data_IF_866722378834
#
_entry.id   IF_866722378834
#
_cell.length_a   1.000
_cell.length_b   1.000
_cell.length_c   1.000
_cell.angle_alpha   90.00
_cell.angle_beta   90.00
_cell.angle_gamma   90.00
#
_symmetry.space_group_name_H-M   'P 1'
#
loop_
_entity.id
_entity.type
_entity.pdbx_description
1 polymer ?
#
# COMPACT_ATOMS: atom_id res chain seq x y z
N UNK A 1 -16.08 -8.83 -19.77
CA UNK A 1 -15.80 -7.87 -19.27
C UNK A 1 -16.07 -6.88 -19.27
N UNK A 2 -14.77 -6.34 -20.25
CA UNK A 2 -15.23 -5.30 -21.76
C UNK A 2 -14.78 -4.05 -20.40
N UNK A 3 -14.08 -4.16 -19.16
CA UNK A 3 -13.54 -2.97 -18.24
C UNK A 3 -12.60 -2.57 -18.62
N UNK A 4 -12.18 -1.03 -18.67
CA UNK A 4 -10.86 -0.88 -19.07
C UNK A 4 -10.43 0.23 -18.09
N UNK A 5 -8.92 0.47 -17.25
CA UNK A 5 -8.79 1.59 -16.65
C UNK A 5 -8.16 2.86 -17.56
N UNK A 6 -8.87 3.97 -17.16
CA UNK A 6 -7.67 5.23 -17.40
C UNK A 6 -6.56 5.22 -17.18
N UNK A 7 -5.74 5.48 -17.57
CA UNK A 7 -3.94 5.67 -17.64
C UNK A 7 -3.86 6.88 -17.72
N UNK A 8 -3.76 7.98 -18.54
CA UNK A 8 -3.94 9.32 -18.72
C UNK A 8 -3.95 9.52 -20.33
N UNK A 9 -3.17 10.36 -21.08
CA UNK A 9 -3.48 11.21 -22.51
C UNK A 9 -2.39 11.03 -22.81
N UNK A 10 -1.95 10.87 -24.52
CA UNK A 10 -0.89 10.43 -24.86
C UNK A 10 -0.60 11.91 -25.69
N UNK A 11 0.33 12.28 -26.61
CA UNK A 11 0.66 13.35 -27.59
C UNK A 11 -0.40 14.41 -27.91
N UNK A 12 -1.72 13.36 -28.19
CA UNK A 12 -2.47 13.75 -29.39
C UNK A 12 -3.59 14.33 -27.98
N UNK A 13 -3.56 14.47 -26.98
CA UNK A 13 -5.03 14.23 -25.60
C UNK A 13 -5.64 13.82 -25.78
N UNK A 14 -5.63 12.37 -26.65
CA UNK A 14 -6.41 11.23 -26.25
C UNK A 14 -6.35 10.19 -25.10
N UNK A 15 -7.41 9.82 -24.82
CA UNK A 15 -7.51 9.27 -23.43
C UNK A 15 -6.80 7.83 -23.92
N UNK A 16 -6.05 7.04 -23.01
CA UNK A 16 -5.57 5.83 -22.87
C UNK A 16 -6.02 5.28 -21.64
N UNK A 17 -6.30 3.59 -22.32
CA UNK A 17 -6.73 2.65 -21.51
C UNK A 17 -6.41 1.75 -21.03
N UNK A 18 -6.06 0.60 -20.65
CA UNK A 18 -5.95 -0.39 -19.90
C UNK A 18 -6.82 -1.37 -20.48
N UNK A 19 -7.12 -2.21 -21.22
CA UNK A 19 -8.47 -3.45 -20.90
C UNK A 19 -7.85 -4.60 -20.61
N UNK A 20 -9.08 -4.82 -19.31
CA UNK A 20 -8.46 -5.70 -18.38
C UNK A 20 -9.06 -7.33 -18.73
N UNK A 21 -8.25 -7.98 -18.84
CA UNK A 21 -8.42 -9.30 -19.74
C UNK A 21 -8.68 -10.42 -18.54
N UNK A 22 -9.81 -10.98 -18.76
CA UNK A 22 -10.25 -11.90 -17.53
C UNK A 22 -9.32 -13.86 -17.48
N UNK A 23 -8.66 -13.48 -18.65
CA UNK A 23 -7.16 -14.80 -19.13
C UNK A 23 -5.85 -14.42 -18.86
N UNK A 24 -5.92 -13.23 -18.58
CA UNK A 24 -4.36 -12.91 -18.32
C UNK A 24 -3.79 -11.62 -17.03
N UNK A 25 -2.84 -12.13 -16.83
CA UNK A 25 -2.31 -11.23 -15.38
C UNK A 25 -2.60 -9.51 -15.58
N UNK A 26 -3.76 -8.65 -14.89
CA UNK A 26 -3.38 -7.22 -16.12
C UNK A 26 -2.27 -6.33 -15.10
N UNK A 27 -1.17 -6.87 -14.51
CA UNK A 27 0.05 -6.42 -13.07
C UNK A 27 0.69 -5.59 -13.89
N UNK A 28 0.80 -4.23 -13.23
CA UNK A 28 1.58 -2.95 -13.96
C UNK A 28 2.59 -2.65 -12.78
N UNK A 29 3.57 -2.20 -13.27
CA UNK A 29 4.63 -2.46 -12.68
C UNK A 29 5.07 -0.84 -13.11
N UNK A 30 5.29 0.06 -12.16
CA UNK A 30 5.89 1.60 -12.28
C UNK A 30 6.83 1.83 -11.41
N UNK A 31 7.85 2.31 -12.63
CA UNK A 31 9.53 2.46 -12.50
C UNK A 31 9.64 4.43 -12.30
N UNK A 32 10.46 4.74 -11.78
CA UNK A 32 10.73 6.13 -11.70
C UNK A 32 11.55 6.97 -10.64
N UNK A 33 12.24 7.83 -10.35
CA UNK A 33 13.08 8.29 -9.32
C UNK A 33 12.04 9.11 -8.87
N UNK A 34 12.66 9.17 -7.61
CA UNK A 34 11.74 9.85 -6.35
C UNK A 34 11.01 11.18 -7.12
N UNK A 35 9.91 11.99 -6.46
CA UNK A 35 9.36 13.06 -6.77
C UNK A 35 8.74 13.03 -7.92
N UNK A 36 8.81 11.92 -8.90
CA UNK A 36 8.58 11.90 -10.05
C UNK A 36 6.82 11.63 -10.01
N UNK A 37 6.13 11.37 -9.34
CA UNK A 37 4.80 11.04 -8.88
C UNK A 37 4.26 9.90 -9.14
N UNK A 38 4.89 8.76 -8.32
CA UNK A 38 4.70 7.09 -8.98
C UNK A 38 3.55 7.03 -7.81
N UNK A 39 3.93 7.26 -7.10
CA UNK A 39 2.07 7.16 -5.29
C UNK A 39 1.19 8.05 -6.15
N UNK A 40 1.55 9.35 -6.48
CA UNK A 40 0.24 9.84 -7.38
C UNK A 40 -0.35 9.17 -8.84
N UNK A 41 0.47 8.35 -9.06
CA UNK A 41 -0.58 7.73 -10.65
C UNK A 41 -0.99 6.34 -10.04
N UNK A 42 -0.23 5.84 -9.40
CA UNK A 42 -0.80 4.46 -8.52
C UNK A 42 -2.22 5.09 -7.67
N UNK A 43 -2.22 5.99 -7.08
CA UNK A 43 -3.49 6.53 -6.24
C UNK A 43 -4.91 6.70 -7.37
N UNK A 44 -4.45 7.36 -8.59
CA UNK A 44 -5.19 7.77 -9.60
C UNK A 44 -5.94 6.93 -10.12
N UNK A 45 -4.82 5.24 -10.72
CA UNK A 45 -5.40 4.09 -11.07
C UNK A 45 -6.42 3.19 -9.98
N UNK A 46 -5.93 3.24 -8.46
CA UNK A 46 -6.75 2.81 -7.19
C UNK A 46 -8.03 3.78 -7.72
N UNK A 47 -8.20 4.75 -7.86
CA UNK A 47 -9.33 5.55 -7.94
C UNK A 47 -10.58 5.27 -9.14
N UNK A 48 -9.93 4.91 -10.06
CA UNK A 48 -10.40 4.37 -10.95
C UNK A 48 -10.71 3.30 -11.56
N UNK A 49 -10.07 2.46 -10.74
CA UNK A 49 -10.72 0.68 -10.77
C UNK A 49 -11.74 1.21 -9.40
N UNK A 50 -12.07 1.53 -8.30
CA UNK A 50 -13.00 1.31 -7.45
C UNK A 50 -14.09 1.81 -8.13
N UNK A 51 -14.00 3.20 -8.87
CA UNK A 51 -15.08 3.82 -9.34
C UNK A 51 -15.45 2.88 -10.87
N UNK A 52 -15.22 2.43 -11.59
CA UNK A 52 -15.27 1.61 -12.99
C UNK A 52 -15.33 0.26 -13.02
N UNK A 53 -14.79 -0.57 -11.77
CA UNK A 53 -14.92 -1.91 -11.71
C UNK A 53 -15.82 -2.32 -11.00
N UNK A 54 -17.09 -2.44 -10.91
CA UNK A 54 -17.99 -2.92 -10.23
C UNK A 54 -17.46 -3.94 -9.09
N UNK A 55 -17.92 -4.28 -8.28
CA UNK A 55 -17.39 -4.76 -6.75
C UNK A 55 -15.79 -5.29 -6.22
N UNK A 56 -14.77 -4.63 -7.03
CA UNK A 56 -13.51 -4.90 -6.79
C UNK A 56 -13.40 -4.65 -5.77
N UNK A 57 -12.46 -5.31 -5.09
CA UNK A 57 -11.41 -5.44 -3.49
C UNK A 57 -10.34 -4.23 -3.99
N UNK A 58 -10.47 -3.22 -3.43
CA UNK A 58 -8.99 -2.39 -3.67
C UNK A 58 -8.03 -2.38 -2.32
N UNK A 59 -7.36 -2.87 -2.65
CA UNK A 59 -6.32 -2.73 -1.25
C UNK A 59 -5.19 -2.35 -1.36
N UNK A 60 -4.47 -1.20 -0.51
CA UNK A 60 -3.48 -0.55 -0.80
C UNK A 60 -2.57 -0.56 0.57
N UNK A 61 -1.41 -0.88 -0.06
CA UNK A 61 -0.29 -1.35 1.07
C UNK A 61 0.22 0.22 0.87
N UNK A 62 0.16 0.80 2.15
CA UNK A 62 0.93 1.93 2.63
C UNK A 62 1.98 2.14 3.43
N UNK A 63 2.97 2.45 2.74
CA UNK A 63 4.47 2.25 3.56
C UNK A 63 5.06 3.93 4.08
N UNK A 64 4.60 4.58 4.02
CA UNK A 64 4.48 5.91 4.51
C UNK A 64 3.56 7.33 5.00
N UNK A 65 3.82 7.94 5.42
CA UNK A 65 2.64 9.16 5.27
C UNK A 65 3.73 10.82 4.53
N UNK A 66 2.59 12.00 4.16
CA UNK A 66 3.29 12.60 3.36
C UNK A 66 2.82 13.82 3.96
N UNK A 67 3.74 14.79 4.84
CA UNK A 67 3.33 15.62 5.54
C UNK A 67 3.20 17.13 4.88
N UNK A 68 3.72 16.58 3.58
CA UNK A 68 3.10 17.90 2.85
C UNK A 68 1.99 18.03 2.11
N UNK A 69 1.12 16.71 2.21
CA UNK A 69 0.04 17.01 1.65
C UNK A 69 -1.10 18.12 2.29
N UNK A 70 -1.09 17.81 4.11
CA UNK A 70 -1.42 18.96 4.91
C UNK A 70 -1.38 20.23 4.45
N UNK A 71 -0.05 20.91 4.11
CA UNK A 71 0.35 21.92 3.69
C UNK A 71 -0.11 22.33 2.08
N UNK A 72 -0.20 21.41 1.21
CA UNK A 72 -0.96 22.14 0.05
C UNK A 72 -2.28 22.22 0.10
N UNK A 73 -2.80 21.37 0.99
CA UNK A 73 -4.83 21.96 1.16
C UNK A 73 -4.38 23.14 2.18
N UNK A 74 -3.61 23.47 2.97
CA UNK A 74 -3.97 24.74 3.07
C UNK A 74 -3.29 26.59 2.74
N UNK A 75 -2.36 25.88 2.05
CA UNK A 75 -1.83 26.93 0.77
C UNK A 75 -2.98 26.81 -0.20
N UNK A 76 -3.91 26.00 -0.49
CA UNK A 76 -4.98 26.04 -1.34
C UNK A 76 -5.90 27.10 -0.20
N UNK A 77 -6.53 26.34 0.81
CA UNK A 77 -7.46 27.39 1.46
C UNK A 77 -6.95 29.23 1.31
N UNK A 78 -6.04 29.29 1.78
CA UNK A 78 -5.22 30.27 1.53
C UNK A 78 -4.82 31.29 0.17
N UNK A 79 -5.27 30.36 -0.67
CA UNK A 79 -5.15 31.34 -2.04
C UNK A 79 -6.66 31.49 -2.63
N UNK A 80 -7.80 30.83 -2.16
CA UNK A 80 -8.92 30.39 -2.62
C UNK A 80 -9.59 31.82 -1.53
N UNK A 81 -9.45 31.88 0.01
CA UNK A 81 -9.54 32.46 0.74
C UNK A 81 -9.08 34.16 -0.12
N UNK A 82 -7.93 34.75 -0.22
CA UNK A 82 -7.61 35.79 -1.05
C UNK A 82 -8.34 35.62 -2.40
N UNK A 83 -8.81 35.01 -3.18
CA UNK A 83 -9.50 35.30 -4.39
C UNK A 83 -11.02 35.02 -4.56
N UNK A 84 -11.52 34.33 -3.25
CA UNK A 84 -12.57 34.48 -3.55
C UNK A 84 -13.51 34.83 -1.98
N UNK A 85 -12.90 35.43 -0.96
CA UNK A 85 -13.39 36.07 0.43
C UNK A 85 -13.42 34.56 1.02
N UNK A 86 -13.51 35.11 2.38
CA UNK A 86 -13.81 34.08 3.75
C UNK A 86 -15.09 33.45 3.64
N UNK A 87 -16.48 34.00 3.38
CA UNK A 87 -17.69 33.96 3.29
C UNK A 87 -17.81 32.11 2.35
N UNK A 88 -17.15 32.98 0.76
CA UNK A 88 -17.38 31.72 -0.15
C UNK A 88 -16.30 29.91 0.72
N UNK A 89 -15.20 30.72 1.20
CA UNK A 89 -14.82 29.37 1.90
C UNK A 89 -15.62 28.42 2.75
N UNK A 90 -16.10 29.38 3.21
CA UNK A 90 -17.13 28.67 4.56
C UNK A 90 -17.99 28.29 4.23
N UNK A 91 -18.71 28.74 3.03
CA UNK A 91 -19.14 27.84 2.25
C UNK A 91 -19.46 26.16 1.49
N UNK A 92 -18.04 26.56 0.98
CA UNK A 92 -17.84 25.65 0.05
C UNK A 92 -16.97 24.54 0.34
N UNK A 93 -15.99 25.21 1.26
CA UNK A 93 -14.67 24.07 2.10
C UNK A 93 -14.67 24.01 3.33
N UNK A 94 -16.45 24.16 4.22
CA UNK A 94 -16.36 23.86 5.62
C UNK A 94 -15.75 22.36 6.31
N UNK A 95 -15.53 21.37 5.96
CA UNK A 95 -14.31 20.16 6.08
C UNK A 95 -12.87 20.46 6.07
N UNK A 96 -12.77 21.35 5.33
CA UNK A 96 -11.58 21.44 5.35
C UNK A 96 -11.15 22.52 6.31
N UNK A 97 -11.81 23.96 6.03
CA UNK A 97 -11.59 24.83 7.47
C UNK A 97 -11.63 24.22 8.47
N UNK A 98 -12.75 22.94 9.08
CA UNK A 98 -12.36 22.36 10.32
C UNK A 98 -10.85 21.69 10.55
N UNK A 99 -10.62 20.70 9.66
CA UNK A 99 -9.10 20.30 9.39
C UNK A 99 -7.94 21.40 9.69
N UNK A 100 -8.34 22.50 8.71
CA UNK A 100 -6.76 23.49 9.46
C UNK A 100 -7.16 24.12 10.70
N UNK A 101 -8.30 24.39 11.50
CA UNK A 101 -8.23 24.87 12.52
C UNK A 101 -7.80 23.72 13.72
N UNK A 102 -8.16 22.41 12.96
CA UNK A 102 -7.15 21.39 14.17
C UNK A 102 -5.73 21.69 13.87
N UNK A 103 -5.25 22.22 12.79
CA UNK A 103 -3.79 22.15 12.35
C UNK A 103 -3.32 22.89 13.00
N UNK A 104 -4.11 24.03 13.23
CA UNK A 104 -3.35 25.51 13.80
C UNK A 104 -3.43 25.32 15.14
N UNK A 105 -4.27 24.41 15.80
CA UNK A 105 -4.25 24.37 17.37
C UNK A 105 -3.35 22.70 18.09
N UNK A 106 -3.37 21.80 17.13
CA UNK A 106 -3.05 20.77 17.20
C UNK A 106 -1.97 20.19 15.93
N UNK A 107 -0.73 20.93 15.42
CA UNK A 107 -0.31 20.58 14.29
C UNK A 107 1.00 19.46 14.94
N UNK A 108 1.15 18.89 16.16
CA UNK A 108 1.94 17.93 17.05
C UNK A 108 1.52 16.55 17.00
N UNK A 109 -0.25 16.47 16.98
CA UNK A 109 -1.23 15.25 17.02
C UNK A 109 -1.11 15.00 15.18
N UNK A 110 -1.53 16.19 15.13
CA UNK A 110 -2.17 16.23 13.20
C UNK A 110 -1.11 16.34 12.56
N UNK A 111 -2.11 16.37 11.02
CA UNK A 111 -0.79 16.66 9.80
C UNK A 111 -0.24 15.94 9.50
N UNK A 112 -0.45 14.64 9.48
CA UNK A 112 0.15 13.36 9.16
C UNK A 112 -0.30 12.58 8.10
N UNK A 113 -1.44 12.91 7.14
CA UNK A 113 -2.03 12.73 6.04
C UNK A 113 -1.12 11.19 4.90
N UNK A 114 -1.62 9.93 5.16
CA UNK A 114 -0.80 9.37 4.37
C UNK A 114 -0.62 9.70 2.36
N UNK A 115 -0.06 8.77 2.12
CA UNK A 115 0.33 8.88 0.86
C UNK A 115 -0.97 8.73 -0.24
N UNK A 116 -1.76 7.67 0.57
CA UNK A 116 -3.20 7.47 -0.03
C UNK A 116 -3.90 8.26 0.76
N UNK A 117 -3.91 9.66 0.87
CA UNK A 117 -4.92 10.50 1.28
C UNK A 117 -6.43 10.27 0.55
N UNK A 118 -6.97 8.92 -0.17
CA UNK A 118 -7.85 8.80 -1.25
C UNK A 118 -9.21 10.15 0.11
N UNK A 119 -9.69 10.24 1.17
CA UNK A 119 -10.60 10.56 1.69
C UNK A 119 -10.66 12.12 1.46
N UNK A 120 -9.13 12.95 1.16
CA UNK A 120 -9.35 14.17 1.04
C UNK A 120 -9.63 14.47 -0.52
N UNK A 121 -10.08 15.78 -1.06
CA UNK A 121 -10.43 16.08 -2.41
C UNK A 121 -9.05 16.95 -2.71
N UNK A 122 -8.18 16.49 -4.03
CA UNK A 122 -7.52 17.13 -4.44
C UNK A 122 -7.44 18.64 -4.69
N UNK A 123 -8.08 19.35 -4.26
CA UNK A 123 -8.36 20.86 -4.64
C UNK A 123 -7.19 21.28 -4.76
N UNK A 124 -5.58 21.34 -4.32
CA UNK A 124 -4.29 22.01 -4.56
C UNK A 124 -4.08 22.00 -6.38
N UNK A 125 -5.08 20.72 -7.10
CA UNK A 125 -4.75 20.59 -8.56
C UNK A 125 -5.92 21.14 -9.11
N UNK A 126 -6.63 22.00 -9.09
CA UNK A 126 -7.63 23.02 -9.54
C UNK A 126 -6.67 24.24 -9.75
N UNK A 127 -5.91 24.56 -8.84
CA UNK A 127 -5.00 25.65 -9.15
C UNK A 127 -4.18 25.42 -10.45
N UNK A 128 -3.44 24.71 -10.55
CA UNK A 128 -2.17 23.98 -11.49
C UNK A 128 -2.44 23.99 -13.00
N UNK A 129 -2.23 24.26 -14.04
CA UNK A 129 -2.51 24.10 -15.42
C UNK A 129 -1.12 23.16 -15.48
N UNK A 130 -1.58 21.88 -16.45
CA UNK A 130 -1.00 21.25 -16.36
C UNK A 130 0.34 21.04 -17.67
N UNK A 131 0.09 22.62 -18.24
CA UNK A 131 1.04 23.68 -19.35
C UNK A 131 1.63 24.67 -18.85
N UNK A 132 2.14 25.25 -19.25
CA UNK A 132 2.27 26.53 -18.94
C UNK A 132 1.39 27.45 -19.97
N UNK A 133 0.53 28.55 -19.45
CA UNK A 133 -0.70 28.96 -19.94
C UNK A 133 -1.53 28.57 -20.37
N UNK A 134 -1.98 26.92 -19.96
CA UNK A 134 -2.93 26.21 -20.34
C UNK A 134 -3.94 26.79 -19.52
N UNK A 135 -5.11 26.73 -19.58
CA UNK A 135 -6.41 27.36 -19.25
C UNK A 135 -7.37 26.29 -18.24
N UNK A 136 -7.02 25.25 -18.94
CA UNK A 136 -7.39 24.44 -18.05
C UNK A 136 -6.34 24.05 -16.45
N UNK A 137 -7.19 23.40 -15.37
CA UNK A 137 -6.31 22.67 -14.76
C UNK A 137 -6.05 21.22 -14.61
N UNK A 138 -4.76 20.78 -14.28
CA UNK A 138 -4.59 19.74 -14.36
C UNK A 138 -5.53 18.58 -14.12
N UNK A 139 -6.58 18.69 -13.52
CA UNK A 139 -7.97 17.81 -13.57
C UNK A 139 -9.10 18.20 -14.26
N UNK A 140 -8.90 19.20 -14.83
CA UNK A 140 -10.01 19.77 -15.81
C UNK A 140 -9.66 19.07 -17.07
N UNK A 141 -8.16 19.70 -17.69
CA UNK A 141 -7.47 18.80 -18.76
C UNK A 141 -7.87 17.82 -19.14
N UNK A 142 -7.79 16.39 -17.72
CA UNK A 142 -8.43 14.90 -17.59
C UNK A 142 -9.80 15.05 -18.06
N UNK A 143 -10.59 16.15 -17.90
CA UNK A 143 -11.62 15.89 -17.89
C UNK A 143 -12.35 15.35 -16.15
N UNK A 144 -11.48 15.36 -15.32
CA UNK A 144 -11.85 15.22 -13.63
C UNK A 144 -12.11 16.50 -12.94
N UNK A 145 -12.59 15.91 -11.92
CA UNK A 145 -13.12 17.49 -10.76
C UNK A 145 -12.56 16.60 -9.17
N UNK A 146 -11.70 17.30 -8.52
CA UNK A 146 -11.88 17.14 -7.06
C UNK A 146 -12.45 16.24 -6.78
N UNK A 147 -12.34 15.25 -5.39
CA UNK A 147 -13.29 13.84 -5.28
C UNK A 147 -12.74 13.43 -4.07
N UNK A 148 -13.08 12.86 -2.81
CA UNK A 148 -13.16 12.27 -2.04
C UNK A 148 -13.37 10.72 -2.07
N UNK A 149 -13.00 9.68 -1.87
CA UNK A 149 -13.59 8.09 -1.85
C UNK A 149 -13.69 7.87 -0.57
N UNK A 150 -14.73 6.77 -0.22
CA UNK A 150 -14.66 6.20 1.32
C UNK A 150 -13.32 5.28 1.30
N UNK A 151 -12.92 5.43 2.33
CA UNK A 151 -11.94 4.40 2.93
C UNK A 151 -11.48 4.06 4.02
N UNK A 152 -10.98 2.78 3.99
CA UNK A 152 -11.39 1.84 5.44
C UNK A 152 -9.64 1.82 5.42
N UNK A 153 -8.97 2.36 6.58
CA UNK A 153 -7.53 2.42 6.96
C UNK A 153 -7.50 1.29 8.34
N UNK A 154 -6.52 0.56 8.19
CA UNK A 154 -6.52 -0.82 9.24
C UNK A 154 -4.99 -0.39 9.37
N UNK A 155 -4.71 0.00 10.73
CA UNK A 155 -3.77 0.35 11.27
C UNK A 155 -3.27 -1.00 12.96
N UNK A 156 -1.76 -1.10 12.72
CA UNK A 156 -1.38 -2.35 13.68
C UNK A 156 -0.62 -1.69 14.56
N UNK A 157 -1.02 -1.76 16.04
CA UNK A 157 -0.33 -1.30 17.27
C UNK A 157 -0.50 0.20 16.73
N UNK A 158 -1.79 1.03 16.77
CA UNK A 158 -1.61 2.71 16.32
C UNK A 158 -0.63 3.15 17.33
N UNK A 159 0.74 3.81 16.80
CA UNK A 159 1.50 4.98 17.64
C UNK A 159 0.82 6.15 17.86
N UNK A 160 -0.41 6.76 16.94
CA UNK A 160 -1.52 7.60 17.59
C UNK A 160 -2.75 6.92 17.71
N UNK A 161 -3.67 7.99 18.59
CA UNK A 161 -4.93 7.90 18.47
C UNK A 161 -5.73 7.68 16.78
N UNK A 162 -6.61 6.58 16.63
CA UNK A 162 -7.07 6.70 15.87
C UNK A 162 -7.77 7.58 15.20
N UNK A 163 -8.94 8.45 15.97
CA UNK A 163 -8.98 9.72 15.93
C UNK A 163 -8.78 10.51 14.92
N UNK A 164 -7.22 10.97 15.35
CA UNK A 164 -6.47 11.96 14.55
C UNK A 164 -5.94 11.48 13.40
N UNK A 165 -5.59 9.99 13.36
CA UNK A 165 -5.69 9.41 12.06
C UNK A 165 -6.60 9.37 10.82
N UNK A 166 -8.04 9.26 11.55
CA UNK A 166 -9.49 9.45 10.87
C UNK A 166 -9.04 11.00 10.44
N UNK A 167 -9.44 11.61 11.06
CA UNK A 167 -9.00 13.30 10.76
C UNK A 167 -7.99 13.82 9.77
N UNK A 168 -6.71 13.34 10.44
CA UNK A 168 -5.81 13.25 9.10
C UNK A 168 -5.97 13.02 7.11
N UNK A 169 -7.13 11.84 7.23
CA UNK A 169 -6.90 11.07 6.20
C UNK A 169 -8.63 11.01 6.08
N UNK A 170 -9.38 11.73 6.66
CA UNK A 170 -10.87 11.80 6.06
C UNK A 170 -11.30 10.37 5.85
N UNK A 171 -11.01 9.86 6.60
CA UNK A 171 -11.54 7.76 6.61
C UNK A 171 -11.72 7.27 7.99
N UNK A 172 -12.10 6.33 7.42
CA UNK A 172 -12.06 4.95 8.60
C UNK A 172 -11.18 4.83 9.39
N UNK A 173 -11.10 4.72 10.50
CA UNK A 173 -9.85 4.22 10.93
C UNK A 173 -10.03 2.93 11.66
N UNK A 174 -9.48 1.98 11.72
CA UNK A 174 -9.57 0.84 12.61
C UNK A 174 -8.49 0.01 12.96
N UNK A 175 -8.32 -0.62 13.94
CA UNK A 175 -6.96 -1.71 14.98
C UNK A 175 -7.33 -2.43 13.86
N UNK A 176 -6.17 -3.09 13.12
CA UNK A 176 -5.59 -4.33 12.85
C UNK A 176 -5.14 -5.37 13.73
N UNK A 177 -6.10 -6.39 13.74
CA UNK A 177 -5.73 -7.07 15.11
C UNK A 177 -5.66 -8.58 14.00
N UNK A 178 -4.69 -9.71 14.73
CA UNK A 178 -4.47 -10.83 14.35
C UNK A 178 -4.97 -11.99 15.38
N UNK A 179 -5.47 -12.85 14.75
CA UNK A 179 -5.74 -13.98 15.47
C UNK A 179 -4.58 -14.93 15.92
N UNK A 180 -4.44 -15.36 17.28
CA UNK A 180 -3.99 -16.78 17.78
C UNK A 180 -3.60 -17.51 16.74
N UNK A 181 -5.14 -18.18 16.18
CA UNK A 181 -4.93 -19.61 15.54
C UNK A 181 -4.19 -19.30 14.37
N UNK A 182 -4.80 -18.22 13.87
CA UNK A 182 -3.83 -18.12 12.46
C UNK A 182 -2.06 -17.78 12.36
N UNK A 183 -1.51 -17.57 13.41
CA UNK A 183 0.19 -17.42 13.83
C UNK A 183 0.83 -18.73 13.73
N UNK A 184 1.64 -18.69 13.14
CA UNK A 184 2.45 -20.03 12.95
C UNK A 184 3.85 -19.65 14.13
N UNK A 185 4.20 -20.73 14.30
CA UNK A 185 5.69 -21.43 15.17
C UNK A 185 6.95 -19.90 15.17
N UNK A 186 6.84 -20.23 13.71
CA UNK A 186 8.01 -19.45 12.77
C UNK A 186 7.75 -18.24 13.14
N UNK A 187 6.78 -17.33 13.67
CA UNK A 187 6.48 -15.71 13.45
C UNK A 187 6.59 -15.58 15.03
N UNK A 188 6.21 -16.32 15.97
CA UNK A 188 6.22 -16.65 17.29
C UNK A 188 7.85 -16.47 17.90
N UNK A 189 8.57 -17.11 17.17
CA UNK A 189 10.01 -17.50 17.09
C UNK A 189 10.79 -16.54 16.84
N UNK A 190 10.31 -15.91 15.94
CA UNK A 190 10.82 -14.61 15.94
C UNK A 190 10.58 -13.20 16.41
N UNK A 191 9.22 -12.91 17.15
CA UNK A 191 9.14 -12.49 17.90
C UNK A 191 9.64 -12.35 19.66
N UNK A 192 9.70 -13.50 19.90
CA UNK A 192 10.22 -13.79 21.33
C UNK A 192 11.38 -14.07 20.82
N UNK A 193 12.22 -14.26 19.94
CA UNK A 193 13.58 -14.55 19.69
C UNK A 193 13.96 -15.79 20.08
N UNK A 194 13.20 -17.21 20.22
CA UNK A 194 12.89 -17.98 20.54
C UNK A 194 14.41 -19.27 19.39
N UNK A 195 15.29 -19.97 20.44
CA UNK A 195 16.78 -20.36 19.36
C UNK A 195 15.53 -21.77 19.25
N UNK A 196 15.19 -22.17 17.81
CA UNK A 196 14.09 -23.34 17.61
C UNK A 196 14.85 -24.44 17.91
N UNK A 197 16.47 -24.77 18.44
CA UNK A 197 16.77 -26.07 18.97
C UNK A 197 16.18 -26.39 20.36
N UNK A 198 15.93 -25.11 20.83
CA UNK A 198 16.35 -25.29 22.54
C UNK A 198 14.91 -26.24 22.76
N UNK A 199 14.21 -27.00 24.14
CA UNK A 199 13.67 -27.57 24.82
C UNK A 199 12.40 -26.81 24.66
N UNK A 200 12.27 -25.88 25.18
CA UNK A 200 11.18 -24.71 25.34
C UNK A 200 10.99 -24.57 23.45
N UNK A 201 11.42 -24.18 22.81
CA UNK A 201 10.99 -24.09 21.45
C UNK A 201 10.92 -24.96 20.96
N UNK A 202 10.89 -26.38 21.17
CA UNK A 202 10.60 -27.90 20.30
C UNK A 202 9.12 -27.80 20.97
N UNK A 203 8.96 -27.73 22.31
CA UNK A 203 7.48 -27.97 23.15
C UNK A 203 6.77 -26.84 22.22
N UNK A 204 6.69 -25.52 22.08
CA UNK A 204 6.10 -24.50 22.21
C UNK A 204 5.51 -25.11 20.47
N UNK A 205 6.02 -25.06 19.83
CA UNK A 205 6.20 -25.67 18.40
C UNK A 205 5.59 -27.33 18.11
N UNK A 206 5.64 -28.13 18.80
CA UNK A 206 4.68 -29.40 19.30
C UNK A 206 3.42 -28.41 19.85
N UNK A 207 2.94 -27.74 20.60
CA UNK A 207 1.97 -27.30 21.20
C UNK A 207 0.71 -26.15 20.07
N UNK A 208 2.04 -25.20 19.46
CA UNK A 208 1.22 -24.69 19.04
C UNK A 208 0.70 -25.15 17.00
N UNK A 209 1.94 -25.68 16.62
CA UNK A 209 2.00 -25.73 15.54
C UNK A 209 1.32 -27.40 14.97
N UNK A 210 1.60 -28.56 15.68
CA UNK A 210 1.47 -29.44 15.77
C UNK A 210 0.14 -30.05 16.32
N UNK A 211 0.03 -29.94 17.73
CA UNK A 211 -1.64 -30.22 18.32
C UNK A 211 -2.69 -28.79 18.58
N UNK A 212 -2.37 -27.89 17.87
CA UNK A 212 -3.25 -26.84 17.82
C UNK A 212 -3.68 -25.97 18.71
N UNK A 213 -2.83 -26.15 19.87
CA UNK A 213 -2.95 -25.14 21.07
C UNK A 213 -2.79 -23.50 20.82
N UNK A 214 -3.69 -23.08 20.09
CA UNK A 214 -3.16 -21.15 19.13
C UNK A 214 -4.05 -20.88 20.52
N UNK A 215 -3.59 -20.35 21.76
CA UNK A 215 -4.14 -19.95 22.72
C UNK A 215 -2.80 -19.69 23.86
N UNK A 216 -2.78 -18.60 23.81
CA UNK A 216 -1.90 -18.19 25.23
C UNK A 216 -1.92 -19.11 26.42
N UNK A 217 -3.65 -19.25 26.93
CA UNK A 217 -4.43 -20.23 27.77
C UNK A 217 -3.70 -21.91 27.95
N UNK A 218 -4.24 -21.97 26.47
CA UNK A 218 -3.89 -23.18 26.39
C UNK A 218 -2.30 -23.67 26.00
N UNK A 219 -1.60 -23.19 25.73
CA UNK A 219 -0.07 -23.14 25.88
C UNK A 219 0.34 -22.92 27.09
N UNK A 220 0.02 -22.36 27.67
CA UNK A 220 -0.07 -22.37 29.67
C UNK A 220 -0.06 -23.97 30.25
N UNK A 221 -1.44 -24.06 30.09
CA UNK A 221 -1.69 -25.40 30.17
C UNK A 221 -0.89 -26.70 29.89
N UNK A 222 -0.38 -26.33 28.41
CA UNK A 222 0.21 -27.45 27.71
C UNK A 222 1.52 -27.57 28.32
N UNK A 223 2.52 -26.09 28.65
CA UNK A 223 3.21 -26.06 29.60
C UNK A 223 3.84 -26.93 31.17
N UNK A 224 2.42 -26.40 31.48
CA UNK A 224 2.30 -27.14 33.27
C UNK A 224 1.86 -28.88 33.06
N UNK A 225 1.03 -28.84 32.03
CA UNK A 225 0.94 -30.82 31.92
C UNK A 225 2.55 -31.27 31.18
N UNK A 226 3.26 -30.87 30.97
CA UNK A 226 4.71 -30.81 30.27
C UNK A 226 5.87 -30.76 30.88
N UNK A 227 5.51 -30.03 32.17
CA UNK A 227 6.28 -30.14 33.02
C UNK A 227 6.33 -31.06 34.23
N UNK A 228 4.94 -31.76 34.74
CA UNK A 228 4.28 -32.37 35.67
C UNK A 228 4.48 -33.95 34.97
N UNK A 229 4.28 -34.16 33.69
CA UNK A 229 5.20 -34.90 32.73
C UNK A 229 6.33 -35.74 32.92
N UNK A 230 7.31 -34.80 32.93
CA UNK A 230 8.56 -34.84 32.89
C UNK A 230 9.46 -34.55 33.61
N UNK A 231 8.75 -33.67 35.05
CA UNK A 231 9.78 -33.16 36.13
C UNK A 231 8.72 -33.45 37.38
N UNK A 232 8.02 -34.72 37.31
CA UNK A 232 6.92 -34.94 38.30
C UNK A 232 6.54 -34.75 40.53
N UNK A 233 8.09 -34.19 40.57
CA UNK A 233 8.53 -34.93 41.70
C UNK A 233 9.29 -33.23 42.34
N UNK A 234 9.42 -32.41 40.94
CA UNK A 234 9.67 -31.00 41.12
C UNK A 234 8.78 -29.87 42.12
N UNK A 235 9.68 -29.13 42.33
CA UNK A 235 8.57 -27.88 42.71
C UNK A 235 9.22 -27.18 43.02
N UNK A 236 10.46 -26.29 41.84
CA UNK A 236 10.80 -25.64 41.39
C UNK A 236 10.24 -25.58 39.95
N UNK A 237 9.54 -24.74 39.29
CA UNK A 237 9.10 -24.96 37.76
C UNK A 237 11.03 -24.53 36.52
N UNK A 238 10.89 -25.31 36.14
CA UNK A 238 11.46 -25.83 35.26
C UNK A 238 12.27 -23.96 34.24
N UNK A 239 13.24 -24.16 34.35
CA UNK A 239 13.32 -22.87 32.62
C UNK A 239 12.73 -22.88 31.49
N UNK A 240 12.36 -24.19 31.13
CA UNK A 240 11.70 -24.38 29.94
C UNK A 240 10.38 -23.74 30.25
N UNK A 241 9.71 -24.26 31.65
CA UNK A 241 8.29 -23.85 31.60
C UNK A 241 8.05 -22.46 32.04
N UNK A 242 9.20 -21.63 32.52
CA UNK A 242 9.32 -20.55 32.94
C UNK A 242 9.66 -19.61 31.52
N UNK A 243 10.28 -19.95 30.26
CA UNK A 243 10.27 -19.47 29.22
C UNK A 243 9.03 -19.96 28.11
N UNK A 244 8.54 -20.83 29.01
CA UNK A 244 7.10 -20.83 27.90
C UNK A 244 5.97 -19.95 28.38
N UNK A 245 6.21 -19.51 29.95
CA UNK A 245 4.88 -18.46 30.45
C UNK A 245 5.54 -17.13 29.60
N UNK A 246 6.89 -16.91 29.87
CA UNK A 246 7.52 -15.66 29.07
C UNK A 246 6.88 -15.49 27.91
N UNK A 247 6.73 -16.09 26.63
CA UNK A 247 6.02 -16.19 25.26
C UNK A 247 4.31 -16.39 25.69
N UNK A 248 3.55 -16.84 26.38
CA UNK A 248 2.66 -16.35 26.91
C UNK A 248 2.29 -15.14 27.32
N UNK A 249 3.33 -14.59 28.17
CA UNK A 249 2.58 -13.05 28.92
C UNK A 249 3.42 -12.03 27.11
N UNK A 250 4.18 -12.50 26.66
CA UNK A 250 4.31 -11.76 25.31
C UNK A 250 3.11 -11.42 24.70
N UNK A 251 2.54 -12.41 24.47
CA UNK A 251 1.09 -12.79 23.47
C UNK A 251 0.55 -12.51 23.83
N UNK A 252 0.02 -12.18 25.29
CA UNK A 252 -1.16 -11.46 25.84
C UNK A 252 -1.07 -10.32 25.53
N UNK A 253 0.42 -9.65 25.83
CA UNK A 253 0.57 -8.00 26.15
C UNK A 253 0.28 -7.51 24.88
N UNK A 254 1.01 -7.77 23.80
CA UNK A 254 0.79 -7.43 22.65
C UNK A 254 -0.05 -7.57 21.67
N UNK A 255 -0.68 -6.08 21.53
CA UNK A 255 -1.79 -5.46 21.26
C UNK A 255 -2.11 -6.04 20.18
N UNK A 256 -1.10 -6.22 18.71
CA UNK A 256 -1.58 -6.47 17.83
C UNK A 256 -2.68 -8.24 17.65
N UNK A 257 -2.50 -9.10 18.32
CA UNK A 257 -3.25 -10.41 18.51
C UNK A 257 -4.55 -9.86 19.20
N UNK A 258 -5.19 -11.38 19.04
CA UNK A 258 -6.41 -11.15 19.61
C UNK A 258 -7.40 -12.33 19.41
N UNK A 259 -7.96 -12.98 20.09
CA UNK A 259 -9.05 -14.50 19.80
C UNK A 259 -9.11 -14.35 18.98
N UNK A 260 -10.36 -13.49 18.54
CA UNK A 260 -11.16 -13.79 17.79
C UNK A 260 -11.31 -12.95 16.31
N UNK A 261 -11.00 -11.81 16.57
CA UNK A 261 -10.89 -10.85 15.47
C UNK A 261 -9.62 -10.96 14.52
N UNK A 262 -9.72 -10.90 13.15
CA UNK A 262 -8.65 -10.31 12.22
C UNK A 262 -8.82 -9.29 11.29
N UNK A 263 -7.86 -8.51 10.88
CA UNK A 263 -7.73 -7.67 10.07
C UNK A 263 -8.30 -8.12 8.99
N UNK A 264 -8.60 -9.59 8.27
CA UNK A 264 -8.96 -9.61 7.03
C UNK A 264 -10.70 -9.45 6.77
N UNK A 265 -11.38 -9.92 8.13
CA UNK A 265 -12.29 -9.46 8.01
C UNK A 265 -12.94 -8.00 8.07
N UNK A 266 -12.52 -7.56 8.39
CA UNK A 266 -12.37 -5.40 8.30
C UNK A 266 -12.29 -5.23 6.39
N UNK A 267 -12.02 -5.72 5.49
CA UNK A 267 -11.79 -6.12 4.33
C UNK A 267 -13.38 -5.95 3.13
N UNK A 268 -13.56 -4.49 2.89
CA UNK A 268 -14.49 -4.77 2.06
C UNK A 268 -14.37 -3.81 0.74
N UNK A 269 -15.60 -4.51 -0.09
CA UNK A 269 -15.94 -3.98 -1.75
C UNK A 269 -16.13 -2.49 -1.81
N UNK A 270 -16.84 -2.18 -0.50
CA UNK A 270 -17.64 -0.83 -0.76
C UNK A 270 -16.77 0.39 -0.50
N UNK A 271 -15.41 0.27 -0.10
CA UNK A 271 -14.52 0.87 0.18
C UNK A 271 -13.04 0.69 -0.25
N UNK A 272 -12.20 1.77 -0.83
CA UNK A 272 -10.62 1.27 -0.49
C UNK A 272 -10.06 1.27 0.56
N UNK A 273 -9.48 0.04 0.99
CA UNK A 273 -9.20 -0.73 1.91
C UNK A 273 -7.72 -0.08 2.31
N UNK A 274 -7.16 0.11 2.93
CA UNK A 274 -5.33 1.10 3.11
C UNK A 274 -4.94 -0.05 4.59
N UNK A 275 -3.84 -0.49 3.92
CA UNK A 275 -3.46 -1.74 4.93
C UNK A 275 -2.12 -0.03 5.29
N UNK A 276 -2.21 -0.32 6.55
CA UNK A 276 -1.27 1.16 6.93
C UNK A 276 0.21 0.60 7.60
N UNK A 277 1.35 0.43 7.30
CA UNK A 277 2.50 0.30 7.11
C UNK A 277 3.62 1.73 7.57
N UNK A 278 2.85 2.38 7.53
CA UNK A 278 3.64 3.93 7.87
C UNK A 278 4.08 3.86 9.33
N UNK A 279 4.29 4.86 9.51
CA UNK A 279 4.94 4.91 11.00
C UNK A 279 3.55 5.68 11.80
N UNK A 280 1.97 5.47 11.46
CA UNK A 280 0.80 5.17 12.05
C UNK A 280 0.79 3.65 12.82
N UNK A 281 1.46 2.83 11.89
CA UNK A 281 1.36 1.65 12.63
C UNK A 281 3.60 1.13 13.04
N UNK A 282 3.27 0.68 14.48
CA UNK A 282 4.31 0.07 15.19
C UNK A 282 4.47 -1.19 14.88
N UNK A 283 5.17 -1.27 13.48
CA UNK A 283 5.28 -2.98 12.89
C UNK A 283 7.22 -2.59 12.65
N UNK A 284 8.15 -4.13 12.95
CA UNK A 284 9.10 -3.98 12.04
C UNK A 284 8.86 -4.81 11.02
N UNK A 285 9.56 -4.41 9.43
CA UNK A 285 9.91 -4.73 8.22
C UNK A 285 9.36 -6.53 8.53
N UNK A 286 9.95 -7.21 9.34
CA UNK A 286 9.66 -8.53 8.68
C UNK A 286 8.35 -8.92 9.60
N UNK A 287 7.48 -8.22 10.23
CA UNK A 287 5.86 -7.89 10.48
C UNK A 287 5.10 -7.40 9.74
N UNK A 288 5.73 -6.86 8.90
CA UNK A 288 4.84 -5.95 7.42
C UNK A 288 4.51 -7.18 6.52
N UNK A 289 5.73 -7.82 6.25
CA UNK A 289 6.04 -8.69 5.74
C UNK A 289 5.52 -10.34 5.94
N UNK A 290 5.33 -10.12 7.33
CA UNK A 290 4.13 -11.40 7.57
C UNK A 290 2.77 -10.86 7.34
N UNK A 291 2.25 -9.83 7.94
CA UNK A 291 1.11 -8.98 8.03
C UNK A 291 0.33 -9.37 6.01
N UNK A 292 1.37 -9.05 5.69
CA UNK A 292 1.36 -8.94 4.22
C UNK A 292 1.14 -10.56 3.51
N UNK A 293 1.25 -11.37 4.09
CA UNK A 293 1.43 -12.34 3.85
C UNK A 293 0.36 -13.27 3.84
N UNK A 294 0.02 -13.41 5.33
CA UNK A 294 -1.31 -13.37 6.06
C UNK A 294 -2.41 -12.51 4.97
N UNK A 295 -2.20 -11.83 4.62
CA UNK A 295 -3.44 -10.80 3.62
C UNK A 295 -3.51 -12.01 2.90
N UNK A 296 -2.45 -12.07 1.78
CA UNK A 296 -2.24 -12.78 0.31
C UNK A 296 -3.22 -14.02 0.77
N UNK A 297 -2.62 -14.49 1.64
CA UNK A 297 -3.12 -15.80 1.90
C UNK A 297 -4.10 -15.90 2.20
N UNK A 298 -5.02 -15.03 3.01
CA UNK A 298 -6.70 -14.88 2.81
C UNK A 298 -7.13 -15.12 1.59
N UNK A 299 -6.81 -13.92 0.92
CA UNK A 299 -7.17 -13.09 -0.48
C UNK A 299 -7.55 -14.31 -1.57
N UNK A 300 -6.30 -15.07 -1.23
CA UNK A 300 -5.91 -15.90 -2.37
C UNK A 300 -6.85 -17.26 -1.90
N UNK A 301 -6.67 -17.70 -0.80
CA UNK A 301 -7.49 -19.01 -0.96
C UNK A 301 -8.59 -19.12 -0.50
N UNK A 302 -9.11 -18.21 0.14
CA UNK A 302 -10.29 -17.78 1.32
C UNK A 302 -11.76 -16.26 0.33
N UNK A 303 -11.11 -15.52 -0.26
CA UNK A 303 -11.72 -14.38 0.05
C UNK A 303 -12.05 -14.25 -2.05
N UNK A 304 -11.18 -14.51 -3.07
CA UNK A 304 -11.52 -14.80 -4.33
C UNK A 304 -12.58 -15.97 -4.44
N UNK A 305 -12.24 -17.20 -3.85
CA UNK A 305 -12.87 -18.48 -4.36
C UNK A 305 -14.24 -18.62 -3.78
N UNK A 306 -14.74 -17.80 -2.69
CA UNK A 306 -15.81 -17.56 -2.47
C UNK A 306 -16.76 -16.57 -3.11
N UNK A 307 -16.21 -15.59 -3.54
CA UNK A 307 -16.96 -14.01 -3.68
C UNK A 307 -16.86 -13.76 -5.72
N UNK A 308 -16.04 -14.79 -6.16
CA UNK A 308 -15.98 -14.50 -7.12
C UNK A 308 -15.39 -12.53 -7.66
N UNK A 309 -14.83 -12.03 -7.18
CA UNK A 309 -14.95 -10.76 -6.78
C UNK A 309 -13.00 -10.34 -7.35
N UNK A 310 -13.01 -9.69 -8.49
CA UNK A 310 -11.83 -9.17 -8.80
C UNK A 310 -10.89 -8.09 -7.24
N UNK A 311 -9.46 -8.85 -7.74
CA UNK A 311 -8.89 -7.89 -6.60
C UNK A 311 -7.70 -7.44 -7.06
N UNK A 312 -7.36 -5.98 -6.74
CA UNK A 312 -6.48 -5.20 -6.56
C UNK A 312 -4.96 -4.51 -5.28
N UNK A 313 -4.08 -5.46 -5.84
CA UNK A 313 -2.99 -4.71 -4.82
C UNK A 313 -2.75 -3.78 -5.22
N UNK A 314 -2.30 -2.39 -4.44
CA UNK A 314 -1.81 -1.18 -4.91
C UNK A 314 -0.41 -0.93 -4.21
N UNK A 315 0.87 -1.27 -4.67
CA UNK A 315 1.97 -1.64 -3.25
C UNK A 315 2.83 -0.54 -3.56
N UNK A 316 3.23 0.32 -2.97
CA UNK A 316 4.28 1.44 -3.41
C UNK A 316 5.46 0.67 -2.65
N UNK A 317 6.72 1.15 -3.39
CA UNK A 317 7.96 0.49 -2.88
C UNK A 317 8.12 -1.03 -2.04
N UNK A 318 7.77 -1.32 -3.36
CA UNK A 318 7.36 -3.06 -3.37
C UNK A 318 8.89 -3.70 -2.83
N UNK A 319 9.65 -3.06 -2.98
CA UNK A 319 11.34 -3.47 -2.51
C UNK A 319 10.91 -3.61 -0.95
N UNK A 320 10.59 -3.37 -0.32
CA UNK A 320 10.29 -3.00 1.28
C UNK A 320 10.22 -4.15 1.42
N UNK A 321 9.24 -5.06 1.23
CA UNK A 321 8.48 -6.12 0.94
C UNK A 321 9.52 -7.47 0.66
N UNK A 322 9.91 -7.35 0.10
CA UNK A 322 10.75 -8.07 -0.91
C UNK A 322 12.11 -8.65 -0.36
N UNK A 323 12.83 -7.63 0.57
CA UNK A 323 13.64 -7.80 1.75
C UNK A 323 13.38 -9.05 2.66
N UNK A 324 12.33 -9.40 2.96
CA UNK A 324 11.39 -10.27 4.00
C UNK A 324 11.28 -11.61 2.99
N UNK A 325 11.39 -12.62 3.31
CA UNK A 325 11.24 -14.09 2.45
C UNK A 325 9.57 -14.26 2.26
N UNK A 326 8.95 -13.74 3.58
CA UNK A 326 7.68 -13.99 3.88
C UNK A 326 7.09 -12.97 2.73
N UNK A 327 7.39 -11.85 2.61
CA UNK A 327 6.62 -10.59 1.82
C UNK A 327 7.46 -11.18 0.11
N UNK A 328 8.23 -11.74 -0.12
CA UNK A 328 8.71 -12.40 -1.57
C UNK A 328 7.84 -13.92 -1.75
N UNK A 329 7.55 -14.44 -0.45
CA UNK A 329 6.60 -15.70 -0.97
C UNK A 329 5.25 -15.36 -1.05
N UNK A 330 4.36 -13.89 -0.58
CA UNK A 330 3.31 -13.32 -0.84
C UNK A 330 3.33 -12.82 -2.09
N UNK A 331 4.09 -12.21 -2.74
CA UNK A 331 4.29 -11.72 -3.89
C UNK A 331 4.75 -12.57 -5.25
N UNK A 332 5.30 -13.88 -5.06
CA UNK A 332 5.47 -15.19 -5.81
C UNK A 332 4.35 -15.92 -5.96
N UNK A 333 3.34 -15.38 -4.88
CA UNK A 333 2.08 -16.63 -4.84
C UNK A 333 0.81 -15.27 -5.80
N UNK A 334 0.78 -14.30 -5.55
CA UNK A 334 0.31 -13.37 -5.92
C UNK A 334 0.69 -12.97 -7.60
N UNK A 335 1.85 -13.65 -7.88
CA UNK A 335 2.08 -13.44 -9.36
C UNK A 335 1.74 -15.22 -10.08
N UNK A 336 2.06 -15.94 -9.31
CA UNK A 336 1.88 -17.30 -10.34
C UNK A 336 0.11 -17.68 -9.72
N UNK A 337 -0.39 -17.34 -8.85
CA UNK A 337 -2.30 -17.41 -8.68
C UNK A 337 -2.99 -16.46 -8.76
N UNK A 338 -2.63 -15.63 -9.32
CA UNK A 338 -3.63 -13.83 -9.52
C UNK A 338 -4.20 -14.37 -10.59
N UNK A 339 -3.30 -14.53 -12.00
CA UNK A 339 -4.08 -14.62 -12.81
C UNK A 339 -5.05 -15.69 -12.74
N UNK A 340 -5.43 -16.66 -12.09
CA UNK A 340 -6.58 -17.72 -12.19
C UNK A 340 -6.92 -17.43 -10.97
N UNK A 341 -7.06 -16.39 -10.71
CA UNK A 341 -7.98 -15.93 -8.95
C UNK A 341 -8.53 -14.65 -9.51
N UNK A 342 -8.33 -13.38 -10.70
CA UNK A 342 -8.59 -12.33 -10.73
C UNK A 342 -7.93 -10.98 -9.90
N UNK A 343 -6.58 -11.66 -9.16
CA UNK A 343 -5.95 -11.06 -8.68
C UNK A 343 -4.75 -10.20 -9.11
N UNK A 344 -4.88 -8.90 -9.08
CA UNK A 344 -4.12 -7.79 -10.15
C UNK A 344 -3.17 -7.17 -8.81
N UNK A 345 -1.99 -6.96 -9.47
CA UNK A 345 -0.79 -5.76 -8.98
C UNK A 345 -0.13 -4.86 -9.32
N UNK A 346 -0.47 -3.95 -9.36
CA UNK A 346 -0.07 -2.92 -9.43
C UNK A 346 0.85 -1.98 -8.11
N UNK A 347 2.26 -2.14 -8.85
CA UNK A 347 3.43 -2.00 -8.38
C UNK A 347 4.14 -0.76 -8.37
N UNK A 348 4.83 0.21 -7.22
CA UNK A 348 5.57 1.24 -7.32
C UNK A 348 6.96 0.79 -7.20
N UNK A 349 8.06 1.20 -8.03
CA UNK A 349 9.60 0.91 -7.50
C UNK A 349 10.47 2.29 -8.39
N UNK A 350 11.01 2.59 -7.48
CA UNK A 350 12.50 3.36 -7.89
C UNK A 350 13.41 2.57 -8.61
N UNK A 351 13.65 1.43 -8.56
CA UNK A 351 14.47 0.62 -9.55
C UNK A 351 14.27 -0.90 -9.82
N UNK A 352 14.23 -1.33 -10.88
CA UNK A 352 13.65 -2.54 -11.38
C UNK A 352 14.74 -3.65 -11.35
N UNK A 353 16.44 -3.08 -11.15
CA UNK A 353 17.20 -3.96 -11.14
C UNK A 353 17.25 -4.47 -9.12
N UNK A 354 17.30 -5.82 -9.70
CA UNK A 354 17.82 -6.63 -8.28
C UNK A 354 16.12 -6.94 -7.82
N UNK A 355 15.23 -6.24 -8.52
CA UNK A 355 14.17 -6.87 -8.28
C UNK A 355 14.00 -8.41 -8.57
N UNK A 356 13.00 -9.16 -8.50
CA UNK A 356 13.04 -10.39 -8.46
C UNK A 356 12.05 -10.67 -10.72
N UNK A 357 12.85 -11.47 -10.79
CA UNK A 357 12.42 -11.72 -12.45
C UNK A 357 10.63 -11.85 -12.53
N UNK A 358 10.08 -12.49 -11.55
CA UNK A 358 8.56 -12.92 -11.36
C UNK A 358 7.61 -11.47 -11.67
N UNK A 359 8.54 -10.28 -11.00
CA UNK A 359 7.57 -8.60 -11.13
C UNK A 359 8.14 -8.11 -12.47
N UNK A 360 9.29 -8.31 -12.67
CA UNK A 360 9.29 -7.67 -14.02
C UNK A 360 8.87 -8.18 -15.51
N UNK A 361 9.20 -9.66 -15.40
CA UNK A 361 8.72 -10.25 -16.16
C UNK A 361 7.28 -10.69 -16.30
N UNK A 362 6.81 -11.29 -15.31
CA UNK A 362 5.26 -11.19 -14.97
C UNK A 362 4.33 -9.78 -15.28
N UNK A 363 4.76 -8.58 -14.92
CA UNK A 363 3.91 -7.61 -15.40
C UNK A 363 3.92 -7.37 -16.69
N UNK A 364 2.73 -7.44 -17.07
CA UNK A 364 1.93 -7.49 -18.48
C UNK A 364 2.23 -5.91 -18.26
N UNK A 365 2.56 -5.07 -17.89
CA UNK A 365 2.26 -3.83 -18.50
C UNK A 365 3.20 -3.15 -17.02
N UNK A 366 3.97 -1.70 -18.49
CA UNK A 366 5.44 -1.01 -17.68
C UNK A 366 5.03 0.06 -17.79
N UNK A 367 5.07 0.87 -16.84
CA UNK A 367 4.83 2.29 -16.45
C UNK A 367 6.30 2.95 -16.26
N UNK A 368 6.80 4.32 -17.27
CA UNK A 368 7.94 4.59 -16.95
C UNK A 368 7.16 5.95 -16.38
N UNK A 369 7.91 6.62 -15.21
CA UNK A 369 7.37 8.57 -15.07
C UNK A 369 8.46 8.30 -14.68
N UNK A 370 8.23 10.06 -15.13
CA UNK A 370 9.79 11.36 -15.98
C UNK A 370 10.78 10.54 -16.36
N UNK A 371 11.96 9.51 -15.67
CA UNK A 371 12.89 9.17 -16.44
C UNK A 371 13.41 7.79 -16.06
N UNK A 372 14.32 6.79 -16.73
CA UNK A 372 15.04 6.20 -16.10
C UNK A 372 16.55 6.54 -15.38
N UNK A 373 16.47 6.45 -14.50
CA UNK A 373 17.80 6.48 -13.33
C UNK A 373 18.72 5.88 -13.39
N UNK A 374 18.45 4.57 -13.85
CA UNK A 374 19.73 3.96 -13.43
C UNK A 374 20.07 2.89 -15.52
N UNK A 375 21.25 2.99 -15.52
CA UNK A 375 21.94 2.44 -16.93
C UNK A 375 21.20 0.80 -16.93
N UNK A 376 21.52 0.32 -15.76
CA UNK A 376 20.60 -1.35 -15.38
C UNK A 376 19.47 -1.76 -15.29
N UNK A 377 18.93 -0.38 -15.17
CA UNK A 377 17.31 -0.31 -15.78
C UNK A 377 16.70 -0.29 -17.06
N UNK A 378 17.81 0.36 -17.73
CA UNK A 378 17.75 0.78 -18.56
C UNK A 378 17.96 -0.65 -19.67
N UNK A 379 19.20 -1.36 -19.86
CA UNK A 379 19.46 -2.66 -20.11
C UNK A 379 18.36 -3.49 -19.61
N UNK A 380 18.00 -3.58 -18.34
CA UNK A 380 16.79 -4.60 -18.21
C UNK A 380 15.47 -4.16 -19.01
N UNK A 381 15.22 -3.38 -19.16
CA UNK A 381 13.83 -2.44 -19.87
C UNK A 381 13.95 -2.72 -21.25
N UNK A 382 15.55 -2.79 -22.30
CA UNK A 382 15.78 -3.16 -23.56
C UNK A 382 15.49 -4.22 -23.61
N UNK A 383 15.84 -5.29 -23.19
CA UNK A 383 15.06 -6.71 -22.94
C UNK A 383 13.98 -7.26 -22.85
N UNK A 384 13.56 -6.34 -22.33
CA UNK A 384 11.84 -6.72 -21.65
C UNK A 384 10.92 -5.86 -22.50
N UNK A 385 11.03 -4.61 -22.97
CA UNK A 385 10.18 -4.10 -23.40
C UNK A 385 10.33 -4.16 -25.20
N UNK A 386 9.54 -4.81 -26.36
CA UNK A 386 10.17 -4.68 -27.47
C UNK A 386 10.00 -3.93 -28.22
N UNK A 387 9.40 -2.64 -28.20
CA UNK A 387 9.84 -1.21 -28.78
C UNK A 387 10.52 0.13 -27.74
N UNK A 388 11.38 -0.71 -27.13
CA UNK A 388 11.92 0.11 -26.11
C UNK A 388 12.61 1.66 -27.13
N UNK A 389 13.51 1.25 -28.05
CA UNK A 389 13.91 2.21 -28.62
C UNK A 389 13.13 3.51 -28.81
N UNK A 390 11.96 3.57 -28.77
CA UNK A 390 10.69 4.91 -28.74
C UNK A 390 11.07 5.85 -27.26
N UNK A 391 11.24 5.14 -26.23
CA UNK A 391 12.07 5.57 -25.06
C UNK A 391 12.77 6.21 -25.43
N UNK A 392 12.93 7.94 -24.75
CA UNK A 392 13.90 8.68 -24.52
C UNK A 392 13.73 9.52 -23.31
N UNK A 393 15.07 9.15 -22.52
CA UNK A 393 15.59 10.16 -21.58
C UNK A 393 15.39 11.65 -22.07
N UNK A 394 15.04 12.45 -20.89
CA UNK A 394 15.23 13.70 -21.70
C UNK A 394 16.76 14.26 -21.08
N UNK A 395 17.27 14.61 -22.00
CA UNK A 395 18.63 15.44 -22.02
C UNK A 395 18.85 17.04 -21.65
N UNK A 396 19.33 17.03 -20.21
CA UNK A 396 19.35 18.54 -19.89
C UNK A 396 21.31 18.75 -19.84
N UNK A 397 21.11 19.97 -20.58
CA UNK A 397 22.70 20.44 -20.83
C UNK A 397 23.04 21.22 -19.63
N UNK A 398 22.27 22.09 -18.97
CA UNK A 398 22.92 22.74 -17.68
C UNK A 398 22.07 22.53 -16.67
N UNK A 399 22.26 22.91 -15.26
CA UNK A 399 21.79 23.09 -13.93
C UNK A 399 20.44 23.64 -13.85
N UNK A 400 20.34 25.22 -14.55
CA UNK A 400 19.23 25.53 -15.09
C UNK A 400 18.03 25.02 -15.46
N UNK A 401 18.66 24.36 -16.98
CA UNK A 401 17.47 23.78 -17.45
C UNK A 401 16.97 22.53 -16.84
N UNK A 402 17.98 21.93 -15.67
CA UNK A 402 17.31 20.48 -15.03
C UNK A 402 16.24 21.20 -14.43
N UNK A 403 16.42 22.50 -13.42
CA UNK A 403 15.54 22.68 -12.36
C UNK A 403 14.09 23.44 -13.00
N UNK A 404 14.05 24.02 -14.33
CA UNK A 404 12.67 24.34 -15.40
C UNK A 404 12.37 22.32 -15.70
N UNK A 405 13.31 21.34 -15.80
CA UNK A 405 12.39 20.58 -16.96
C UNK A 405 12.17 19.33 -15.62
N UNK A 406 12.56 19.78 -14.61
CA UNK A 406 12.86 18.42 -13.58
C UNK A 406 10.89 18.27 -12.95
N UNK A 407 10.03 19.99 -12.90
CA UNK A 407 8.58 19.84 -12.49
C UNK A 407 8.08 19.41 -13.88
N UNK A 408 8.45 19.45 -15.04
CA UNK A 408 7.71 18.91 -16.34
C UNK A 408 7.87 17.26 -16.50
N UNK A 409 8.55 16.97 -15.54
CA UNK A 409 8.59 15.47 -15.86
C UNK A 409 7.38 14.54 -14.95
N UNK A 410 6.62 15.20 -13.74
CA UNK A 410 6.24 14.98 -12.77
C UNK A 410 4.66 14.37 -13.56
N UNK A 411 4.17 12.94 -13.20
CA UNK A 411 3.59 12.59 -13.81
C UNK A 411 3.15 12.27 -15.32
N UNK A 412 4.23 12.62 -15.80
CA UNK A 412 4.65 12.06 -17.56
C UNK A 412 5.75 11.27 -17.74
N UNK A 413 5.64 10.33 -18.31
CA UNK A 413 7.03 9.13 -19.06
C UNK A 413 5.68 8.66 -20.05
N UNK A 414 6.14 7.50 -19.95
CA UNK A 414 5.95 6.26 -20.87
C UNK A 414 5.35 5.07 -20.62
N UNK A 415 4.49 4.77 -21.42
CA UNK A 415 3.61 3.45 -20.88
C UNK A 415 3.58 2.29 -21.60
N UNK A 416 4.28 1.47 -21.54
CA UNK A 416 4.45 0.06 -22.18
C UNK A 416 3.08 -0.68 -22.05
N UNK A 417 2.41 -0.58 -23.11
CA UNK A 417 1.10 -2.06 -22.91
C UNK A 417 1.53 -3.55 -23.27
N UNK A 418 1.30 -4.55 -22.55
CA UNK A 418 1.51 -6.09 -23.36
C UNK A 418 2.88 -6.21 -22.94
N UNK A 419 3.87 -4.72 -22.65
CA UNK A 419 5.36 -4.75 -23.32
C UNK A 419 6.21 -4.25 -24.97
N UNK A 420 4.58 -5.02 -25.77
CA UNK A 420 4.54 -4.41 -27.09
C UNK A 420 4.64 -3.19 -28.14
N UNK A 421 3.73 -2.47 -27.28
CA UNK A 421 3.64 -1.22 -27.56
C UNK A 421 3.93 -0.32 -26.69
N UNK A 422 4.61 0.98 -27.14
CA UNK A 422 5.00 2.29 -25.68
C UNK A 422 4.62 3.42 -26.63
N UNK A 423 3.77 4.08 -25.82
CA UNK A 423 3.90 5.38 -26.00
C UNK A 423 4.50 6.32 -24.85
N UNK A 424 4.36 7.77 -25.04
CA UNK A 424 4.33 8.60 -24.39
C UNK A 424 2.96 9.35 -23.57
N UNK A 425 3.29 8.90 -22.38
CA UNK A 425 1.83 9.47 -21.78
C UNK A 425 1.93 10.37 -20.61
N UNK A 426 0.70 11.48 -20.68
CA UNK A 426 0.65 12.51 -19.51
C UNK A 426 -0.03 11.85 -18.46
N UNK A 427 -0.19 10.99 -17.71
CA UNK A 427 -0.42 10.16 -16.51
C UNK A 427 -1.96 10.82 -15.94
N UNK A 428 -2.77 9.84 -15.63
CA UNK A 428 -4.23 10.58 -14.94
C UNK A 428 -3.68 10.97 -13.49
N UNK A 429 -4.07 12.39 -13.32
CA UNK A 429 -4.18 12.64 -11.60
C UNK A 429 -4.90 12.09 -10.89
N UNK A 430 -4.37 11.93 -9.58
CA UNK A 430 -5.92 11.72 -8.93
C UNK A 430 -7.14 12.59 -8.44
N UNK A 431 -8.20 12.37 -8.49
CA UNK A 431 -9.37 13.19 -7.77
C UNK A 431 -8.98 13.18 -6.32
N UNK A 432 -7.94 12.77 -5.32
CA UNK A 432 -8.06 12.68 -4.17
C UNK A 432 -6.48 13.05 -3.62
N UNK A 433 -6.15 13.71 -2.69
CA UNK A 433 -4.90 14.37 -2.02
C UNK A 433 -4.02 13.35 -1.72
#
# INVERSE_FOLDING_TARGET
MGVSIYIGKNTDKEKRYVELKENEANHITFLGPSGSGKTTVMRAIAEEIFQNIPGALVVVIEQKYDKNKAKDLMDFLTIITKKKGPDFVKENFQPLLQYYNILKNDGVLHGKPGDFAFGWPNYPFTLYPPFPGDKHSILSWHGLKPKAFPVKRIVFRPVRNLEAIEKDNNCIAREGKIRYKDVDFDFIARLAQINRNTIYGRVIRQAWDLEKKRDPDELERFGYEWEKKYRPNSTVPSSTLLSILEVCALLRSDTIFSKNKDFTSELSTDVINVIDFSANSELTPAEEAWIFKHLVMYIVTKFVRFRNTPVFFVIDEVQNLLEHPDGRKALDKLNREGRSNWVNIISGTQYMYGLPAFLIYGAAHIGIIGRIASADDELLLRKVIRDFHRIKNPKVKSFREYKDVKPWLKGRGWFSFDKMYTERIYFRPPQSL
#
